data_IF_321281389248
#
_entry.id   IF_321281389248
#
_cell.length_a   1.000
_cell.length_b   1.000
_cell.length_c   1.000
_cell.angle_alpha   90.00
_cell.angle_beta   90.00
_cell.angle_gamma   90.00
#
_symmetry.space_group_name_H-M   'P 1'
#
loop_
_entity.id
_entity.type
_entity.pdbx_description
1 polymer ?
#
# COMPACT_ATOMS: atom_id res chain seq x y z
N UNK A 1 22.10 2.81 0.25
CA UNK A 1 21.31 2.07 1.13
C UNK A 1 21.13 0.45 1.13
N UNK A 2 22.17 -0.14 1.83
CA UNK A 2 22.37 -1.29 1.97
C UNK A 2 20.83 -1.99 2.37
N UNK A 3 20.08 -2.62 1.33
CA UNK A 3 19.28 -3.86 1.88
C UNK A 3 19.58 -5.34 2.33
N UNK A 4 19.57 -4.96 3.60
CA UNK A 4 19.99 -6.47 4.58
C UNK A 4 18.66 -7.34 3.43
N UNK A 5 18.74 -8.40 2.36
CA UNK A 5 17.68 -9.41 2.48
C UNK A 5 16.83 -9.86 3.53
N UNK A 6 15.51 -9.87 3.55
CA UNK A 6 14.48 -10.27 4.51
C UNK A 6 15.21 -12.06 4.20
N UNK A 7 15.04 -13.26 5.33
CA UNK A 7 15.21 -14.56 5.16
C UNK A 7 14.29 -15.21 3.92
N UNK A 8 13.12 -14.24 4.32
CA UNK A 8 11.48 -14.51 3.85
C UNK A 8 11.46 -14.04 2.10
N UNK A 9 12.53 -13.14 1.76
CA UNK A 9 12.48 -12.38 0.57
C UNK A 9 13.47 -13.85 -1.07
N UNK A 10 12.17 -14.29 -1.41
CA UNK A 10 12.82 -14.50 -2.62
C UNK A 10 12.73 -14.36 -4.16
N UNK A 11 13.27 -12.98 -4.46
CA UNK A 11 13.16 -12.04 -4.89
C UNK A 11 14.33 -12.60 -6.66
N UNK A 12 14.86 -13.39 -5.91
CA UNK A 12 16.20 -13.89 -6.71
C UNK A 12 15.47 -15.72 -7.67
N UNK A 13 14.14 -15.57 -6.90
CA UNK A 13 13.02 -16.52 -8.59
C UNK A 13 12.39 -15.70 -9.26
N UNK A 14 12.56 -14.51 -9.37
CA UNK A 14 11.59 -14.35 -10.25
C UNK A 14 12.54 -12.78 -10.60
N UNK A 15 11.53 -12.18 -11.82
CA UNK A 15 12.01 -11.32 -12.60
C UNK A 15 11.27 -10.14 -13.20
N UNK A 16 11.52 -8.90 -13.10
CA UNK A 16 10.61 -7.97 -13.56
C UNK A 16 10.88 -7.71 -15.17
N UNK A 17 10.04 -7.70 -16.38
CA UNK A 17 9.99 -7.82 -17.96
C UNK A 17 8.74 -6.71 -18.00
N UNK A 18 9.15 -6.10 -19.28
CA UNK A 18 7.72 -4.85 -19.99
C UNK A 18 7.35 -6.58 -20.95
N UNK A 19 5.67 -6.18 -20.50
CA UNK A 19 4.76 -6.77 -21.41
C UNK A 19 4.27 -6.25 -22.70
N UNK A 20 4.17 -6.56 -23.65
CA UNK A 20 3.68 -5.92 -24.78
C UNK A 20 2.22 -5.32 -24.32
N UNK A 21 1.79 -4.26 -24.65
CA UNK A 21 0.47 -3.84 -24.31
C UNK A 21 0.27 -3.88 -22.78
N UNK A 22 0.82 -3.91 -21.84
CA UNK A 22 0.58 -4.83 -20.31
C UNK A 22 1.42 -3.86 -19.63
N UNK A 23 2.15 -3.23 -19.88
CA UNK A 23 3.65 -1.91 -18.82
C UNK A 23 4.29 -3.50 -18.54
N UNK A 24 5.29 -3.66 -17.16
CA UNK A 24 5.65 -4.32 -16.33
C UNK A 24 5.43 -5.63 -15.03
N UNK A 25 5.61 -6.93 -15.56
CA UNK A 25 5.42 -7.70 -14.76
C UNK A 25 6.63 -8.50 -14.22
N UNK A 26 5.76 -9.63 -13.42
CA UNK A 26 6.56 -10.32 -12.50
C UNK A 26 6.54 -11.70 -13.41
N UNK A 27 7.92 -12.38 -13.40
CA UNK A 27 7.73 -13.80 -14.09
C UNK A 27 8.61 -14.63 -13.23
N UNK A 28 8.16 -15.60 -13.20
CA UNK A 28 9.41 -16.93 -12.48
C UNK A 28 10.51 -17.08 -13.12
N UNK A 29 11.32 -17.08 -12.72
CA UNK A 29 12.78 -17.66 -13.55
C UNK A 29 12.79 -19.24 -13.53
N UNK A 30 12.34 -19.30 -12.57
CA UNK A 30 12.66 -21.23 -11.93
C UNK A 30 11.58 -21.76 -11.53
N UNK A 31 10.95 -22.80 -10.78
CA UNK A 31 10.38 -23.53 -10.28
C UNK A 31 9.78 -23.21 -9.51
N UNK A 32 9.01 -22.59 -8.29
CA UNK A 32 8.84 -21.84 -7.32
C UNK A 32 7.59 -22.79 -6.32
N UNK A 33 8.06 -23.77 -5.14
CA UNK A 33 7.43 -24.51 -4.74
C UNK A 33 6.20 -23.71 -3.79
N UNK A 34 4.79 -24.11 -3.78
CA UNK A 34 3.43 -23.88 -3.31
C UNK A 34 4.47 -23.01 -1.88
N UNK A 35 3.49 -22.01 -1.65
CA UNK A 35 3.75 -21.63 -0.50
C UNK A 35 4.89 -21.04 -0.07
N UNK A 36 5.68 -20.70 -1.27
CA UNK A 36 7.30 -19.58 -1.10
C UNK A 36 6.82 -17.95 -0.82
N UNK A 37 7.07 -17.52 -0.32
CA UNK A 37 6.68 -15.77 -0.07
C UNK A 37 7.89 -15.05 -0.88
N UNK A 38 7.50 -14.67 -2.13
CA UNK A 38 8.35 -14.26 -3.29
C UNK A 38 8.91 -13.02 -2.93
N UNK A 39 8.13 -11.77 -2.19
CA UNK A 39 8.61 -10.36 -2.04
C UNK A 39 7.46 -9.78 -0.38
N UNK A 40 8.74 -9.57 0.06
CA UNK A 40 8.31 -9.52 1.85
C UNK A 40 9.11 -7.67 2.04
N UNK A 41 7.98 -6.71 1.82
CA UNK A 41 7.92 -5.65 1.88
C UNK A 41 7.81 -5.06 3.01
N UNK A 42 8.49 -3.99 4.01
CA UNK A 42 8.16 -3.27 5.12
C UNK A 42 7.00 -2.33 4.27
N UNK A 43 5.60 -2.27 5.30
CA UNK A 43 4.63 -1.61 4.65
C UNK A 43 5.08 -0.16 4.49
N UNK A 44 4.79 1.11 3.93
CA UNK A 44 5.25 2.41 3.98
C UNK A 44 4.36 2.78 4.73
N UNK A 45 2.95 2.60 5.48
CA UNK A 45 2.21 3.00 6.55
C UNK A 45 1.83 2.10 7.20
N UNK A 46 1.70 2.16 8.75
CA UNK A 46 1.00 1.05 9.34
C UNK A 46 -0.09 2.32 10.12
N UNK A 47 -1.49 1.95 10.15
CA UNK A 47 -2.50 2.41 10.76
C UNK A 47 -3.40 1.85 11.37
N UNK A 48 -3.46 2.02 12.33
CA UNK A 48 -4.92 1.21 13.25
C UNK A 48 -6.28 1.54 12.57
N UNK A 49 -6.52 0.59 12.24
CA UNK A 49 -7.99 0.97 11.97
C UNK A 49 -9.15 0.78 12.50
N UNK A 50 -9.78 1.51 13.07
CA UNK A 50 -10.72 2.24 13.94
C UNK A 50 -11.98 2.63 13.07
N UNK A 51 -13.05 1.53 13.14
CA UNK A 51 -14.12 2.10 11.88
C UNK A 51 -15.14 3.42 12.56
N UNK A 52 -14.87 3.82 14.17
CA UNK A 52 -15.25 4.98 14.49
C UNK A 52 -14.22 5.78 13.96
N UNK A 53 -13.50 5.91 13.89
CA UNK A 53 -12.76 7.18 13.59
C UNK A 53 -12.33 7.89 12.36
N UNK A 54 -13.14 7.34 11.34
CA UNK A 54 -13.47 7.90 10.15
C UNK A 54 -11.87 8.47 9.72
N UNK A 55 -11.06 6.98 9.74
CA UNK A 55 -9.91 7.60 8.80
C UNK A 55 -9.18 8.54 9.16
N UNK A 56 -9.20 9.26 10.28
CA UNK A 56 -8.38 10.32 10.95
C UNK A 56 -7.21 9.38 11.88
N UNK A 57 -7.42 8.19 11.85
CA UNK A 57 -6.31 7.16 12.51
C UNK A 57 -5.01 7.25 11.07
N UNK A 58 -5.57 7.26 9.66
CA UNK A 58 -4.56 6.95 8.90
C UNK A 58 -3.93 8.34 8.34
N UNK A 59 -4.57 9.31 8.54
CA UNK A 59 -3.73 11.03 8.62
C UNK A 59 -3.07 11.23 9.41
N UNK A 60 -3.45 10.91 10.66
CA UNK A 60 -2.27 11.02 11.96
C UNK A 60 -1.19 10.05 11.85
N UNK A 61 -1.11 9.13 10.91
CA UNK A 61 0.19 8.21 10.83
C UNK A 61 0.82 8.43 9.40
N UNK A 62 -0.03 9.05 8.51
CA UNK A 62 0.48 9.44 7.42
C UNK A 62 1.35 10.89 7.80
N UNK A 63 0.81 11.32 8.34
CA UNK A 63 1.62 13.43 9.16
C UNK A 63 2.97 12.75 10.22
N UNK A 64 3.05 11.28 10.74
CA UNK A 64 4.17 11.22 11.29
C UNK A 64 5.30 10.26 10.48
N UNK A 65 4.68 9.94 9.32
CA UNK A 65 6.33 9.81 7.99
C UNK A 65 7.13 10.77 7.63
N UNK A 66 8.45 10.18 7.72
CA UNK A 66 9.32 11.00 7.43
C UNK A 66 9.13 11.54 6.12
N UNK A 67 9.68 12.71 5.54
CA UNK A 67 10.09 13.60 4.48
C UNK A 67 9.78 12.54 2.95
N UNK A 68 10.87 11.36 3.10
CA UNK A 68 11.09 10.86 1.94
C UNK A 68 9.67 9.37 1.80
N UNK A 69 9.63 8.82 3.00
CA UNK A 69 8.20 7.81 3.34
C UNK A 69 6.94 9.06 2.93
N UNK A 70 6.71 9.98 3.04
CA UNK A 70 5.15 10.87 2.62
C UNK A 70 5.29 10.92 1.34
N UNK A 71 6.37 11.22 0.72
CA UNK A 71 6.61 11.78 -1.17
C UNK A 71 6.52 10.33 -1.55
N UNK A 72 6.97 8.73 -1.03
CA UNK A 72 6.61 7.97 -1.28
C UNK A 72 5.35 7.26 -1.49
N UNK A 73 4.70 7.38 -0.41
CA UNK A 73 3.42 7.32 -0.33
C UNK A 73 2.43 7.89 -1.10
N UNK A 74 2.70 9.27 -1.70
CA UNK A 74 1.89 10.24 -2.76
C UNK A 74 2.36 9.83 -3.71
N UNK A 75 2.87 9.08 -3.81
CA UNK A 75 3.44 8.61 -5.06
C UNK A 75 2.59 7.35 -5.79
N UNK A 76 2.13 6.51 -4.53
CA UNK A 76 1.41 5.39 -5.20
C UNK A 76 -0.19 5.59 -5.70
N UNK A 77 -0.72 4.69 -6.37
CA UNK A 77 -2.16 5.52 -7.01
C UNK A 77 -3.21 5.29 -6.39
N UNK A 78 -3.49 6.30 -6.10
CA UNK A 78 -5.02 6.76 -4.94
C UNK A 78 -6.59 6.32 -5.64
N UNK A 79 -7.24 5.58 -5.20
CA UNK A 79 -8.43 5.39 -5.66
C UNK A 79 -9.28 5.05 -4.72
N UNK A 80 -10.35 6.09 -4.91
CA UNK A 80 -11.16 6.33 -3.47
C UNK A 80 -12.10 5.63 -3.69
N UNK A 81 -13.28 4.94 -3.17
CA UNK A 81 -14.40 4.09 -3.62
C UNK A 81 -15.38 4.97 -3.04
N UNK A 82 -16.56 5.41 -3.79
CA UNK A 82 -17.55 5.94 -3.32
C UNK A 82 -18.23 5.80 -2.03
N UNK A 83 -18.03 4.64 -1.37
CA UNK A 83 -18.42 4.08 0.01
C UNK A 83 -17.23 5.18 1.05
N UNK A 84 -15.98 5.28 0.51
CA UNK A 84 -14.99 6.32 1.09
C UNK A 84 -15.44 7.49 1.11
N UNK A 85 -15.47 8.27 -0.13
CA UNK A 85 -16.28 9.69 -0.66
C UNK A 85 -17.42 9.80 0.86
N UNK A 86 -18.41 8.90 0.45
CA UNK A 86 -19.50 9.24 1.71
C UNK A 86 -18.80 9.08 3.03
N UNK A 87 -17.99 8.15 3.60
CA UNK A 87 -17.63 8.12 5.20
C UNK A 87 -17.11 9.19 4.80
N UNK A 88 -15.64 9.99 4.46
CA UNK A 88 -15.08 11.20 5.12
C UNK A 88 -15.44 12.42 4.66
N UNK A 89 -16.97 12.06 4.41
CA UNK A 89 -17.31 13.77 3.71
C UNK A 89 -16.98 14.38 2.86
N UNK A 90 -16.08 13.53 1.84
CA UNK A 90 -15.32 14.20 0.51
C UNK A 90 -15.18 15.47 0.41
N UNK A 91 -16.09 16.06 0.39
CA UNK A 91 -16.83 17.74 -0.22
C UNK A 91 -15.57 18.37 0.41
N UNK A 92 -15.77 17.85 1.72
CA UNK A 92 -15.05 19.13 2.72
C UNK A 92 -13.66 18.99 3.37
N UNK A 93 -12.85 17.78 2.82
CA UNK A 93 -11.45 17.33 2.43
C UNK A 93 -10.63 18.31 1.36
N UNK A 94 -9.34 18.91 2.37
CA UNK A 94 -8.32 19.67 1.28
C UNK A 94 -7.87 18.31 0.71
N UNK A 95 -7.59 18.88 -0.69
CA UNK A 95 -6.57 17.90 -1.94
C UNK A 95 -6.03 16.90 -1.48
N UNK A 96 -4.88 17.29 0.15
CA UNK A 96 -3.84 16.12 0.31
C UNK A 96 -4.96 15.08 1.38
N UNK A 97 -5.57 15.40 1.86
CA UNK A 97 -6.57 14.72 2.80
C UNK A 97 -7.40 13.22 1.90
N UNK A 98 -7.37 14.11 0.59
CA UNK A 98 -8.52 13.54 -0.51
C UNK A 98 -7.57 12.49 -0.87
N UNK A 99 -6.36 12.78 -1.41
CA UNK A 99 -5.08 11.89 -2.12
C UNK A 99 -4.30 10.96 -0.76
N UNK A 100 -4.45 11.17 0.69
CA UNK A 100 -4.34 10.09 1.66
C UNK A 100 -5.29 8.92 1.58
N UNK A 101 -6.28 9.78 1.90
CA UNK A 101 -7.71 8.70 1.93
C UNK A 101 -7.90 7.89 0.73
N UNK A 102 -7.68 7.91 -0.40
CA UNK A 102 -7.43 7.43 -1.40
C UNK A 102 -6.70 6.22 -1.71
N UNK A 103 -5.57 6.71 -1.35
CA UNK A 103 -4.18 5.52 -0.79
C UNK A 103 -4.41 4.31 0.32
N UNK A 104 -5.35 4.54 1.04
CA UNK A 104 -6.02 3.81 2.05
C UNK A 104 -6.76 2.28 1.65
N UNK A 105 -6.54 1.45 2.06
CA UNK A 105 -6.90 0.36 1.00
C UNK A 105 -8.23 0.29 2.04
N UNK A 106 -9.25 -0.18 0.85
CA UNK A 106 -11.09 -0.23 1.36
C UNK A 106 -10.79 -1.36 2.15
N UNK A 107 -11.30 -1.39 3.60
CA UNK A 107 -11.70 -2.80 4.08
C UNK A 107 -13.31 -3.13 4.15
N UNK A 108 -13.13 -4.72 3.50
CA UNK A 108 -14.83 -4.73 3.50
C UNK A 108 -15.23 -4.93 5.22
N UNK A 109 -16.28 -4.67 6.02
CA UNK A 109 -16.65 -4.22 6.71
C UNK A 109 -16.01 -5.39 7.65
N UNK A 110 -15.90 -6.91 7.70
CA UNK A 110 -15.39 -7.87 8.52
C UNK A 110 -14.27 -7.91 8.71
N UNK A 111 -13.11 -7.21 8.49
CA UNK A 111 -11.74 -7.48 9.06
C UNK A 111 -11.29 -5.87 10.21
N UNK A 112 -10.63 -6.66 11.19
CA UNK A 112 -10.49 -5.99 12.32
C UNK A 112 -8.97 -5.77 12.25
N UNK A 113 -7.95 -6.30 11.40
CA UNK A 113 -6.59 -6.48 11.23
C UNK A 113 -6.01 -4.98 10.96
N UNK A 114 -4.65 -4.51 11.27
CA UNK A 114 -3.95 -3.34 10.97
C UNK A 114 -3.62 -3.15 9.37
N UNK A 115 -4.43 -2.01 9.07
CA UNK A 115 -4.27 -1.87 7.87
C UNK A 115 -2.52 -1.43 7.04
N UNK A 116 -2.29 -2.35 5.97
CA UNK A 116 -0.54 -2.33 5.97
C UNK A 116 -0.70 -1.87 4.14
N UNK A 117 0.18 -0.54 3.81
CA UNK A 117 -0.20 -0.23 2.36
C UNK A 117 1.37 -0.49 1.86
N UNK A 118 1.83 -1.20 1.02
CA UNK A 118 3.05 -1.51 -0.05
C UNK A 118 3.04 -0.93 -1.21
N UNK A 119 3.95 -0.49 -1.27
CA UNK A 119 4.56 0.14 -2.79
C UNK A 119 4.67 -0.90 -3.83
N UNK A 120 3.94 -0.83 -5.10
CA UNK A 120 4.49 -2.17 -6.01
C UNK A 120 5.61 -1.57 -6.75
N UNK A 121 6.84 -1.92 -7.07
CA UNK A 121 8.17 -1.81 -7.55
C UNK A 121 7.95 -1.81 -8.75
#
# INVERSE_FOLDING_TARGET
MSTTPSPLDARHLIEVKATEGKGSAIFATEKIPRGTRLVAESPLLKAPIDHATGGADVTSAFNNLSASSRQAYLELYGYASEDTKKRHNWEMLGGLDRQVLALSPQLLPEYHGPCTIKRTS
#
